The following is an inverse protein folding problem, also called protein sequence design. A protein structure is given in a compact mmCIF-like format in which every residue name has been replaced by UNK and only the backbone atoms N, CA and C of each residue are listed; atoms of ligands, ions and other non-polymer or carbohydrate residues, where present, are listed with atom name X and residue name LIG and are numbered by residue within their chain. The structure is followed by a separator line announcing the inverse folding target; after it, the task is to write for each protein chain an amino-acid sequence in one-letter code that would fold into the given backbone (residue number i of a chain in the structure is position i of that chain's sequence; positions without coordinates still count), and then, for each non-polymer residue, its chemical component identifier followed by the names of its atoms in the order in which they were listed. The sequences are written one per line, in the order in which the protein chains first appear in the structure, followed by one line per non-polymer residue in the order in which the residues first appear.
data_IF_920674081484
#
_entry.id   IF_920674081484
#
_cell.length_a   1.000
_cell.length_b   1.000
_cell.length_c   1.000
_cell.angle_alpha   90.00
_cell.angle_beta   90.00
_cell.angle_gamma   90.00
#
_symmetry.space_group_name_H-M   'P 1'
#
loop_
_entity.id
_entity.type
_entity.pdbx_description
1 polymer ?
#
# COMPACT_ATOMS: atom_id res chain seq x y z
N UNK A 1 -7.18 -33.28 -21.12
CA UNK A 1 -6.22 -32.75 -19.70
C UNK A 1 -5.62 -31.65 -19.96
N UNK A 2 -5.96 -30.76 -18.65
CA UNK A 2 -5.44 -29.46 -18.75
C UNK A 2 -3.78 -29.33 -17.96
N UNK A 3 -2.60 -28.84 -18.81
CA UNK A 3 -1.51 -28.94 -18.46
C UNK A 3 -2.10 -27.99 -17.12
N UNK A 4 -1.98 -28.77 -15.91
CA UNK A 4 -1.27 -27.79 -14.90
C UNK A 4 0.09 -28.03 -14.85
N UNK A 5 0.76 -26.93 -15.30
CA UNK A 5 2.10 -26.52 -15.45
C UNK A 5 2.84 -26.33 -14.19
N UNK A 6 2.61 -27.55 -14.04
CA UNK A 6 3.88 -27.77 -12.27
C UNK A 6 4.78 -26.49 -12.34
N UNK A 7 4.86 -25.75 -11.66
CA UNK A 7 4.81 -24.54 -11.11
C UNK A 7 6.53 -25.19 -10.31
N UNK A 8 7.66 -24.69 -10.44
CA UNK A 8 8.80 -25.46 -9.90
C UNK A 8 8.40 -25.36 -8.25
N UNK A 9 7.93 -26.25 -7.33
CA UNK A 9 7.77 -26.33 -6.14
C UNK A 9 9.20 -26.21 -5.71
N UNK A 10 9.04 -24.94 -4.62
CA UNK A 10 10.43 -24.72 -3.98
C UNK A 10 10.31 -25.18 -2.93
N UNK A 11 11.73 -25.80 -2.80
CA UNK A 11 11.87 -26.82 -1.62
C UNK A 11 11.33 -26.31 -0.18
N UNK A 12 11.37 -25.08 -0.08
CA UNK A 12 11.34 -24.39 1.34
C UNK A 12 9.65 -23.18 1.22
N UNK A 13 9.15 -24.13 0.10
CA UNK A 13 8.14 -23.00 -0.33
C UNK A 13 7.20 -23.28 1.32
N UNK A 14 6.85 -24.11 1.83
CA UNK A 14 6.06 -24.43 2.84
C UNK A 14 6.89 -23.48 4.53
N UNK A 15 7.88 -23.52 4.35
CA UNK A 15 8.45 -22.79 5.67
C UNK A 15 8.82 -21.16 5.00
N UNK A 16 8.50 -20.99 4.01
CA UNK A 16 8.26 -19.04 3.39
C UNK A 16 7.00 -18.65 3.75
N UNK A 17 5.99 -19.52 3.25
CA UNK A 17 4.91 -19.67 3.73
C UNK A 17 4.38 -19.14 5.01
N UNK A 18 4.87 -20.39 5.89
CA UNK A 18 4.80 -19.89 7.41
C UNK A 18 5.53 -18.87 7.68
N UNK A 19 7.01 -18.27 7.40
CA UNK A 19 7.20 -17.68 7.53
C UNK A 19 6.71 -16.14 7.33
N UNK A 20 6.11 -16.22 5.94
CA UNK A 20 4.90 -15.23 5.46
C UNK A 20 3.88 -14.78 6.41
N UNK A 21 3.51 -15.88 6.38
CA UNK A 21 2.04 -15.26 7.82
C UNK A 21 2.68 -14.84 9.29
N UNK A 22 3.62 -15.12 9.53
CA UNK A 22 3.98 -14.85 11.01
C UNK A 22 4.48 -12.99 10.58
N UNK A 23 5.31 -12.63 9.50
CA UNK A 23 5.51 -11.28 9.19
C UNK A 23 4.37 -10.93 9.17
N UNK A 24 3.28 -11.09 8.45
CA UNK A 24 2.02 -10.13 7.95
C UNK A 24 1.04 -9.94 9.69
N UNK A 25 1.28 -10.97 10.55
CA UNK A 25 0.59 -11.31 11.84
C UNK A 25 1.19 -9.97 13.02
N UNK A 26 2.50 -9.72 12.49
CA UNK A 26 3.61 -8.99 13.12
C UNK A 26 3.30 -7.84 12.81
N UNK A 27 3.18 -7.12 11.80
CA UNK A 27 2.82 -5.92 10.75
C UNK A 27 1.68 -6.01 10.82
N UNK A 28 0.82 -6.68 10.90
CA UNK A 28 -0.85 -6.03 11.50
C UNK A 28 -1.24 -5.76 12.93
N UNK A 29 -0.13 -6.22 13.80
CA UNK A 29 -0.34 -6.05 15.37
C UNK A 29 0.45 -4.66 15.61
N UNK A 30 1.50 -4.07 14.49
CA UNK A 30 2.34 -3.07 14.99
C UNK A 30 1.54 -1.77 14.45
N UNK A 31 0.37 -1.90 13.51
CA UNK A 31 -0.59 -1.13 13.17
C UNK A 31 -1.64 -0.87 13.63
N UNK A 32 -1.69 -1.63 14.55
CA UNK A 32 -3.20 -1.58 15.72
C UNK A 32 -4.38 -2.51 14.61
N UNK A 33 -3.91 -3.20 14.12
CA UNK A 33 -5.48 -3.99 13.32
C UNK A 33 -6.48 -4.74 14.09
N UNK A 34 -5.84 -5.39 15.37
CA UNK A 34 -6.61 -5.91 16.09
C UNK A 34 -7.97 -5.19 17.07
N UNK A 35 -7.55 -3.53 16.91
CA UNK A 35 -8.05 -2.24 17.15
C UNK A 35 -9.47 -1.34 16.47
N UNK A 36 -8.49 -1.68 15.23
CA UNK A 36 -9.14 -1.24 14.07
C UNK A 36 -10.77 -1.54 13.61
N UNK A 37 -11.49 -0.32 13.62
CA UNK A 37 -12.92 -0.12 13.38
C UNK A 37 -12.94 -1.66 11.97
N UNK A 38 -14.49 -2.77 12.29
CA UNK A 38 -14.55 -3.62 10.73
C UNK A 38 -14.35 -2.72 9.62
N UNK A 39 -14.87 -1.69 9.67
CA UNK A 39 -15.23 -0.85 8.10
C UNK A 39 -13.95 -0.09 7.51
N UNK A 40 -12.99 -0.27 8.71
CA UNK A 40 -11.67 0.46 8.13
C UNK A 40 -10.99 -0.35 6.85
N UNK A 41 -10.44 0.53 6.06
CA UNK A 41 -9.65 0.22 5.02
C UNK A 41 -8.36 -0.89 5.42
N UNK A 42 -8.18 -0.52 6.45
CA UNK A 42 -7.24 -1.20 7.57
C UNK A 42 -7.54 -2.56 7.79
N UNK A 43 -8.73 -3.01 8.53
CA UNK A 43 -9.72 -4.07 8.83
C UNK A 43 -10.03 -4.80 7.62
N UNK A 44 -10.29 -4.31 6.53
CA UNK A 44 -10.42 -4.78 5.03
C UNK A 44 -9.17 -5.63 4.32
N UNK A 45 -8.33 -4.58 4.34
CA UNK A 45 -6.89 -5.25 4.02
C UNK A 45 -6.37 -5.88 4.20
N UNK A 46 -6.45 -5.76 5.86
CA UNK A 46 -5.21 -7.09 6.63
C UNK A 46 -6.09 -8.48 6.64
N UNK A 47 -7.30 -8.54 6.82
CA UNK A 47 -8.39 -9.49 6.45
C UNK A 47 -7.97 -10.10 5.23
N UNK A 48 -7.61 -9.06 4.02
CA UNK A 48 -7.36 -9.50 2.65
C UNK A 48 -6.30 -10.51 2.82
N UNK A 49 -5.31 -10.07 3.05
CA UNK A 49 -3.89 -10.63 3.47
C UNK A 49 -3.99 -11.35 3.91
N UNK A 50 -4.64 -11.98 5.32
CA UNK A 50 -4.71 -13.23 6.01
C UNK A 50 -5.49 -14.27 5.50
N UNK A 51 -6.66 -14.10 4.87
CA UNK A 51 -7.14 -14.59 4.09
C UNK A 51 -6.27 -15.78 2.59
N UNK A 52 -5.55 -14.63 2.15
CA UNK A 52 -4.68 -14.86 0.73
C UNK A 52 -3.83 -15.57 1.78
N UNK A 53 -3.06 -15.50 3.07
CA UNK A 53 -1.69 -16.36 3.09
C UNK A 53 -2.28 -17.89 3.99
N UNK A 54 -3.77 -17.69 4.21
CA UNK A 54 -4.37 -19.35 4.70
C UNK A 54 -4.21 -20.29 3.64
N UNK A 55 -4.90 -19.58 2.35
CA UNK A 55 -5.33 -20.24 1.27
C UNK A 55 -4.71 -19.80 -0.32
N UNK A 56 -3.56 -20.43 -0.32
CA UNK A 56 -2.56 -20.03 -1.31
C UNK A 56 -3.42 -20.58 -2.95
N UNK A 57 -4.02 -21.08 -3.28
CA UNK A 57 -4.90 -21.76 -3.79
C UNK A 57 -6.46 -20.82 -4.18
N UNK A 58 -6.25 -19.64 -3.68
CA UNK A 58 -7.63 -18.76 -3.68
C UNK A 58 -6.93 -18.17 -4.70
N UNK A 59 -7.76 -17.69 -5.77
CA UNK A 59 -7.27 -16.62 -7.03
C UNK A 59 -6.85 -15.82 -6.48
N UNK A 60 -5.82 -14.76 -6.30
CA UNK A 60 -5.90 -13.36 -5.99
C UNK A 60 -6.55 -12.56 -6.97
N UNK A 61 -7.17 -11.67 -5.98
CA UNK A 61 -7.99 -11.02 -6.91
C UNK A 61 -7.90 -10.12 -7.71
N UNK A 62 -8.10 -10.09 -8.92
CA UNK A 62 -7.51 -9.50 -9.83
C UNK A 62 -7.37 -8.16 -9.77
N UNK A 63 -8.03 -7.39 -8.62
CA UNK A 63 -8.03 -6.03 -8.63
C UNK A 63 -7.19 -5.51 -8.91
N UNK A 64 -6.75 -4.76 -9.84
CA UNK A 64 -5.52 -4.39 -10.20
C UNK A 64 -5.36 -3.33 -8.62
N UNK A 65 -3.89 -3.26 -8.20
CA UNK A 65 -2.87 -2.56 -7.38
C UNK A 65 -3.12 -1.40 -7.97
N UNK A 66 -3.81 -0.31 -7.32
CA UNK A 66 -4.41 1.74 -8.60
C UNK A 66 -2.42 1.81 -8.32
N UNK A 67 -1.50 1.09 -8.00
CA UNK A 67 -0.61 2.16 -8.14
C UNK A 67 0.14 2.83 -9.29
N UNK A 68 -0.72 2.05 -10.33
CA UNK A 68 -0.10 2.44 -11.90
C UNK A 68 -1.77 2.82 -12.83
N UNK A 69 -2.92 2.73 -12.06
CA UNK A 69 -3.89 3.00 -12.96
C UNK A 69 -3.37 5.06 -13.56
N UNK A 70 -3.44 4.78 -15.11
CA UNK A 70 -3.32 5.98 -15.88
C UNK A 70 -4.58 7.38 -15.28
N UNK A 71 -4.23 8.02 -14.19
CA UNK A 71 -4.94 9.43 -13.85
C UNK A 71 -5.82 9.18 -15.44
N UNK A 72 -7.19 9.67 -14.53
CA UNK A 72 -8.58 9.70 -15.44
C UNK A 72 -8.12 11.30 -16.21
N UNK A 73 -8.27 11.18 -17.79
CA UNK A 73 -8.26 11.95 -18.79
C UNK A 73 -8.65 13.30 -18.56
N UNK A 74 -7.50 13.98 -17.73
CA UNK A 74 -7.60 15.29 -17.80
C UNK A 74 -8.79 16.28 -18.07
N UNK A 75 -9.44 16.68 -17.34
CA UNK A 75 -10.27 18.04 -18.02
C UNK A 75 -9.40 19.07 -18.50
N UNK A 76 -9.91 19.52 -19.83
CA UNK A 76 -9.05 20.44 -20.34
C UNK A 76 -8.63 21.61 -19.13
N UNK A 77 -7.60 21.40 -18.51
CA UNK A 77 -7.11 22.29 -17.55
C UNK A 77 -6.99 24.15 -18.81
N UNK A 78 -7.95 24.55 -18.34
CA UNK A 78 -7.91 26.22 -18.93
C UNK A 78 -6.55 27.10 -18.78
N UNK A 79 -5.67 27.48 -19.96
CA UNK A 79 -4.87 27.30 -20.03
C UNK A 79 -4.96 28.82 -19.26
N UNK A 80 -4.64 28.66 -18.03
CA UNK A 80 -4.67 29.43 -16.77
C UNK A 80 -2.75 30.56 -16.96
N UNK A 81 -2.29 31.33 -16.32
CA UNK A 81 -1.15 31.70 -16.45
C UNK A 81 -0.46 30.62 -15.48
N UNK A 82 1.08 30.17 -16.06
CA UNK A 82 1.51 29.43 -15.62
C UNK A 82 2.22 29.83 -14.13
N UNK A 83 2.31 29.48 -13.24
CA UNK A 83 3.24 29.74 -11.79
C UNK A 83 4.67 30.13 -12.50
N UNK A 84 4.82 31.22 -12.38
CA UNK A 84 6.58 31.75 -12.84
C UNK A 84 7.53 30.88 -11.83
N UNK A 85 7.15 30.91 -10.85
CA UNK A 85 7.82 29.58 -9.82
C UNK A 85 6.92 28.63 -9.24
N UNK A 86 7.66 27.08 -8.96
CA UNK A 86 7.14 26.38 -8.47
C UNK A 86 6.61 26.84 -6.56
N UNK A 87 5.50 26.39 -6.57
CA UNK A 87 5.13 26.62 -5.06
C UNK A 87 5.94 25.94 -4.42
N UNK A 88 7.18 26.76 -3.79
CA UNK A 88 8.17 25.70 -2.78
C UNK A 88 7.12 24.78 -1.07
N UNK A 89 6.87 23.77 -1.68
CA UNK A 89 6.19 22.66 -0.97
C UNK A 89 6.95 22.46 0.80
N UNK A 90 8.16 23.14 0.56
CA UNK A 90 8.71 23.10 1.95
C UNK A 90 9.07 24.65 2.11
N UNK A 91 8.76 25.64 1.31
CA UNK A 91 9.17 26.92 2.43
C UNK A 91 8.44 27.27 3.52
N UNK A 92 7.25 26.72 3.82
CA UNK A 92 6.57 27.17 4.71
C UNK A 92 7.27 26.59 6.33
N UNK A 93 8.18 25.84 6.59
CA UNK A 93 9.00 25.28 7.31
C UNK A 93 10.16 26.16 7.73
N UNK A 94 11.06 27.06 7.05
CA UNK A 94 12.18 27.50 6.88
C UNK A 94 11.43 29.11 8.37
N UNK A 95 10.34 29.57 7.89
CA UNK A 95 10.08 30.84 8.59
C UNK A 95 9.85 30.57 10.10
N UNK A 96 9.09 29.49 10.55
CA UNK A 96 8.78 28.58 12.37
C UNK A 96 10.01 28.70 12.78
N UNK A 97 11.10 28.08 11.79
CA UNK A 97 12.16 27.86 12.88
C UNK A 97 13.06 28.99 12.74
N UNK A 98 12.50 29.80 12.31
CA UNK A 98 13.80 31.18 12.55
C UNK A 98 13.20 32.01 13.47
N UNK A 99 12.06 32.04 13.60
CA UNK A 99 11.51 32.92 14.97
C UNK A 99 12.09 32.37 16.45
N UNK A 100 12.26 31.39 16.79
CA UNK A 100 12.73 30.61 18.30
C UNK A 100 13.87 30.77 18.49
N UNK A 101 14.90 31.84 17.72
CA UNK A 101 16.31 31.49 17.73
C UNK A 101 16.81 33.47 18.15
N UNK A 102 15.77 34.04 19.00
CA UNK A 102 16.56 35.28 19.57
C UNK A 102 16.77 35.43 21.34
N UNK A 103 17.55 35.06 21.78
CA UNK A 103 17.36 35.29 23.22
C UNK A 103 17.05 36.59 23.48
#
# INVERSE_FOLDING_TARGET
MTAQDSLPLWPDADERLASARQAAAALLDMVGFADAPGDSELHRQGSALLDMLSSPAAPIPAAPWTFGRPPPKKEKQRRGRRPKRAPDLFARRRDDQTQNQNP
#
